data_IF_394141802202
#
_entry.id   IF_394141802202
#
_cell.length_a   1.000
_cell.length_b   1.000
_cell.length_c   1.000
_cell.angle_alpha   90.00
_cell.angle_beta   90.00
_cell.angle_gamma   90.00
#
_symmetry.space_group_name_H-M   'P 1'
#
loop_
_entity.id
_entity.type
_entity.pdbx_description
1 polymer ?
#
# COMPACT_ATOMS: atom_id res chain seq x y z
N UNK A 1 62.10 32.93 -97.42
CA UNK A 1 62.34 32.17 -96.50
C UNK A 1 61.22 32.05 -95.19
N UNK A 2 60.28 31.01 -95.20
CA UNK A 2 59.32 30.31 -94.39
C UNK A 2 59.50 29.38 -93.74
N UNK A 3 59.46 29.94 -92.35
CA UNK A 3 59.43 28.22 -91.68
C UNK A 3 58.09 27.65 -91.10
N UNK A 4 58.29 26.54 -91.11
CA UNK A 4 57.30 25.79 -91.16
C UNK A 4 56.69 25.60 -90.02
N UNK A 5 55.13 25.56 -89.89
CA UNK A 5 54.43 24.96 -88.58
C UNK A 5 54.05 23.70 -88.52
N UNK A 6 54.47 22.88 -87.12
CA UNK A 6 54.67 21.79 -86.65
C UNK A 6 53.73 22.06 -86.29
N UNK A 7 52.37 20.92 -86.51
CA UNK A 7 51.21 20.73 -85.83
C UNK A 7 51.47 19.68 -84.99
N UNK A 8 50.77 19.66 -83.84
CA UNK A 8 51.47 18.50 -82.82
C UNK A 8 49.44 18.76 -82.39
N UNK A 9 49.22 16.89 -82.71
CA UNK A 9 48.19 16.37 -82.28
C UNK A 9 48.30 16.26 -80.66
N UNK A 10 47.17 16.36 -80.49
CA UNK A 10 46.94 15.80 -79.28
C UNK A 10 46.40 14.61 -78.23
N UNK A 11 47.27 13.85 -78.04
CA UNK A 11 46.73 12.40 -77.63
C UNK A 11 45.64 12.20 -76.37
N UNK A 12 44.73 11.23 -77.40
CA UNK A 12 43.45 10.70 -76.34
C UNK A 12 43.72 10.62 -74.50
N UNK A 13 43.08 11.32 -73.92
CA UNK A 13 43.68 10.51 -72.34
C UNK A 13 42.81 9.22 -72.77
N UNK A 14 43.17 8.39 -71.80
CA UNK A 14 42.24 6.98 -71.40
C UNK A 14 41.09 7.64 -70.14
N UNK A 15 39.86 7.64 -70.12
CA UNK A 15 39.08 7.86 -69.27
C UNK A 15 38.76 6.57 -68.85
N UNK A 16 39.02 6.83 -67.34
CA UNK A 16 39.30 5.67 -66.44
C UNK A 16 37.46 5.54 -66.13
N UNK A 17 36.92 3.86 -65.73
CA UNK A 17 35.59 4.47 -65.57
C UNK A 17 35.17 4.48 -64.50
N UNK A 18 34.20 5.21 -64.14
CA UNK A 18 33.58 5.75 -62.25
C UNK A 18 33.85 4.70 -61.74
N UNK A 19 33.61 4.06 -60.50
CA UNK A 19 33.41 2.92 -60.16
C UNK A 19 31.91 2.69 -59.43
N UNK A 20 30.61 2.39 -60.27
CA UNK A 20 29.46 2.04 -59.91
C UNK A 20 29.56 1.77 -58.26
N UNK A 21 28.79 2.66 -57.95
CA UNK A 21 27.99 2.54 -56.47
C UNK A 21 27.42 1.39 -56.50
N UNK A 22 28.11 0.01 -55.61
CA UNK A 22 27.16 -1.08 -55.60
C UNK A 22 26.20 -0.79 -54.60
N UNK A 23 24.82 -0.69 -55.05
CA UNK A 23 23.65 -0.54 -54.71
C UNK A 23 23.76 -1.95 -53.26
N UNK A 24 24.21 -2.00 -52.41
CA UNK A 24 23.94 -3.14 -51.40
C UNK A 24 22.63 -3.07 -51.49
N UNK A 25 21.81 -4.25 -52.27
CA UNK A 25 20.60 -4.52 -51.94
C UNK A 25 20.43 -5.12 -50.39
N UNK A 26 19.77 -4.54 -49.50
CA UNK A 26 19.00 -4.70 -48.35
C UNK A 26 18.07 -5.84 -49.05
N UNK A 27 18.76 -7.31 -48.58
CA UNK A 27 17.92 -8.05 -48.25
C UNK A 27 16.85 -8.10 -47.72
N UNK A 28 14.87 -7.24 -48.28
CA UNK A 28 14.05 -7.44 -47.08
C UNK A 28 13.85 -9.21 -46.74
N UNK A 29 14.25 -9.56 -45.27
CA UNK A 29 13.93 -10.43 -44.71
C UNK A 29 12.33 -10.62 -45.10
N UNK A 30 12.21 -11.45 -45.43
CA UNK A 30 10.43 -12.19 -45.95
C UNK A 30 10.16 -12.91 -44.44
N UNK A 31 9.58 -12.19 -43.59
CA UNK A 31 8.60 -12.82 -42.34
C UNK A 31 8.61 -14.66 -42.58
N UNK A 32 8.84 -15.20 -41.99
CA UNK A 32 8.20 -17.20 -42.22
C UNK A 32 7.40 -16.86 -41.43
N UNK A 33 6.14 -17.74 -42.10
CA UNK A 33 4.57 -17.66 -41.82
C UNK A 33 4.64 -17.97 -39.94
N UNK A 34 5.74 -19.21 -40.17
CA UNK A 34 5.96 -19.77 -38.12
C UNK A 34 6.67 -18.65 -37.67
N UNK A 35 7.54 -17.51 -37.61
CA UNK A 35 7.96 -16.64 -37.06
C UNK A 35 6.71 -15.48 -36.44
N UNK A 36 5.44 -15.26 -37.61
CA UNK A 36 4.99 -14.73 -37.51
C UNK A 36 3.58 -15.02 -35.93
N UNK A 37 3.35 -16.68 -36.38
CA UNK A 37 2.42 -17.48 -35.46
C UNK A 37 3.19 -17.68 -34.15
N UNK A 38 4.44 -17.63 -33.70
CA UNK A 38 5.37 -18.00 -32.62
C UNK A 38 4.84 -16.62 -31.98
N UNK A 39 5.23 -15.03 -32.84
CA UNK A 39 5.44 -14.30 -32.07
C UNK A 39 3.47 -13.30 -32.01
N UNK A 40 2.63 -14.10 -32.23
CA UNK A 40 1.43 -13.84 -31.97
C UNK A 40 1.05 -14.76 -30.74
N UNK A 41 1.74 -16.04 -31.02
CA UNK A 41 1.02 -17.11 -29.33
C UNK A 41 2.41 -16.30 -28.36
N UNK A 42 3.45 -15.65 -28.54
CA UNK A 42 4.14 -15.14 -27.34
C UNK A 42 3.15 -13.43 -26.77
N UNK A 43 2.85 -12.69 -27.95
CA UNK A 43 2.36 -12.05 -27.49
C UNK A 43 1.03 -12.48 -26.56
N UNK A 44 0.25 -13.28 -27.41
CA UNK A 44 -1.20 -13.49 -26.48
C UNK A 44 -0.98 -13.88 -24.92
N UNK A 45 0.58 -14.56 -24.47
CA UNK A 45 0.53 -15.21 -23.30
C UNK A 45 1.15 -13.50 -22.42
N UNK A 46 1.69 -13.17 -23.08
CA UNK A 46 2.20 -11.88 -22.35
C UNK A 46 0.93 -10.98 -21.73
N UNK A 47 0.39 -10.64 -22.92
CA UNK A 47 -1.18 -10.23 -22.59
C UNK A 47 -2.04 -10.66 -21.64
N UNK A 48 -1.83 -12.01 -21.29
CA UNK A 48 -2.93 -12.25 -20.22
C UNK A 48 -2.24 -12.12 -19.42
N UNK A 49 -0.73 -12.75 -18.96
CA UNK A 49 0.23 -12.47 -17.71
C UNK A 49 -0.32 -10.59 -17.37
N UNK A 50 0.11 -9.70 -17.78
CA UNK A 50 0.11 -8.20 -18.07
C UNK A 50 -1.56 -8.03 -17.48
N UNK A 51 -2.50 -8.64 -18.33
CA UNK A 51 -4.11 -8.33 -17.48
C UNK A 51 -4.48 -8.96 -16.20
N UNK A 52 -3.62 -10.28 -16.08
CA UNK A 52 -3.84 -11.05 -14.78
C UNK A 52 -3.20 -9.95 -13.42
N UNK A 53 -2.05 -9.54 -13.58
CA UNK A 53 -1.21 -8.45 -13.19
C UNK A 53 -1.97 -6.90 -12.62
N UNK A 54 -2.74 -6.85 -13.72
CA UNK A 54 -3.69 -5.62 -13.23
C UNK A 54 -4.79 -5.75 -12.71
N UNK A 55 -5.43 -6.46 -13.21
CA UNK A 55 -6.60 -7.29 -12.02
C UNK A 55 -6.10 -7.53 -10.62
N UNK A 56 -5.19 -7.91 -10.40
CA UNK A 56 -4.33 -8.00 -9.25
C UNK A 56 -4.50 -6.94 -8.53
N UNK A 57 -3.62 -5.76 -9.06
CA UNK A 57 -3.38 -4.63 -8.71
C UNK A 57 -4.46 -3.64 -8.24
N UNK A 58 -5.78 -3.50 -9.26
CA UNK A 58 -6.88 -3.60 -8.79
C UNK A 58 -7.51 -3.80 -7.49
N UNK A 59 -7.83 -4.97 -7.39
CA UNK A 59 -8.19 -5.48 -6.19
C UNK A 59 -7.35 -5.19 -5.05
N UNK A 60 -5.97 -5.00 -5.27
CA UNK A 60 -5.40 -5.13 -3.50
C UNK A 60 -5.67 -3.68 -3.36
N UNK A 61 -6.13 -2.66 -4.44
CA UNK A 61 -5.86 -0.98 -4.18
C UNK A 61 -7.37 -1.14 -3.29
N UNK A 62 -8.41 -1.55 -4.31
CA UNK A 62 -9.87 -1.78 -4.06
C UNK A 62 -9.82 -2.03 -2.16
N UNK A 63 -8.82 -3.16 -1.57
CA UNK A 63 -8.86 -3.74 -0.66
C UNK A 63 -8.43 -2.77 0.75
N UNK A 64 -7.05 -2.56 0.20
CA UNK A 64 -6.28 -1.34 0.67
C UNK A 64 -7.45 -0.10 1.22
N UNK A 65 -7.97 0.51 -0.19
CA UNK A 65 -9.41 1.84 0.27
C UNK A 65 -10.76 1.80 1.46
N UNK A 66 -10.90 -0.10 1.32
CA UNK A 66 -11.98 -0.60 2.28
C UNK A 66 -11.28 -0.64 3.65
N UNK A 67 -10.14 -1.22 3.76
CA UNK A 67 -9.37 -0.83 5.15
C UNK A 67 -9.16 -0.26 5.82
N UNK A 68 -8.76 1.00 4.80
CA UNK A 68 -8.50 2.47 5.39
C UNK A 68 -10.08 2.73 5.59
N UNK A 69 -11.40 2.86 5.07
CA UNK A 69 -12.49 3.24 5.42
C UNK A 69 -12.68 3.09 6.71
N UNK A 70 -12.79 0.97 7.03
CA UNK A 70 -13.17 0.69 8.35
C UNK A 70 -11.88 1.41 9.35
N UNK A 71 -10.88 1.25 9.21
CA UNK A 71 -9.96 1.70 9.91
C UNK A 71 -10.17 3.71 10.65
N UNK A 72 -10.76 4.59 9.65
CA UNK A 72 -10.90 5.31 9.89
C UNK A 72 -12.21 5.40 10.90
N UNK A 73 -13.50 4.48 10.73
CA UNK A 73 -14.57 4.54 11.63
C UNK A 73 -14.19 3.59 13.10
N UNK A 74 -13.42 2.88 13.33
CA UNK A 74 -12.92 2.14 14.20
C UNK A 74 -12.09 3.16 15.44
N UNK A 75 -10.81 4.09 14.31
CA UNK A 75 -10.79 5.12 15.16
C UNK A 75 -11.57 6.25 15.83
N UNK A 76 -12.80 6.38 15.17
CA UNK A 76 -13.72 6.95 15.73
C UNK A 76 -14.25 6.72 16.24
N UNK A 77 -14.69 6.03 16.65
CA UNK A 77 -15.78 4.82 18.01
C UNK A 77 -14.56 4.95 18.77
N UNK A 78 -13.34 4.17 18.67
CA UNK A 78 -12.32 4.69 19.86
C UNK A 78 -12.01 5.54 20.68
N UNK A 79 -12.37 7.00 19.93
CA UNK A 79 -11.90 8.17 20.61
C UNK A 79 -13.13 8.30 21.25
N UNK A 80 -14.50 7.74 21.55
CA UNK A 80 -15.48 8.09 21.99
C UNK A 80 -14.58 7.22 23.71
N UNK A 81 -14.40 6.24 23.87
CA UNK A 81 -13.84 5.22 24.99
C UNK A 81 -12.94 6.26 25.36
N UNK A 82 -11.85 6.79 24.66
CA UNK A 82 -10.75 7.72 25.28
C UNK A 82 -11.56 8.65 25.61
N UNK A 83 -12.21 9.72 24.94
CA UNK A 83 -13.09 10.95 25.66
C UNK A 83 -13.90 10.94 27.09
N UNK A 84 -14.13 9.57 27.53
CA UNK A 84 -14.80 8.97 28.50
C UNK A 84 -14.32 9.28 29.40
N UNK A 85 -14.35 10.30 30.57
CA UNK A 85 -14.29 10.59 32.06
C UNK A 85 -14.51 9.25 32.96
N UNK A 86 -15.47 8.75 32.67
CA UNK A 86 -16.26 7.83 33.93
C UNK A 86 -16.02 6.32 33.37
N UNK A 87 -15.85 5.55 34.04
CA UNK A 87 -15.16 4.07 33.99
C UNK A 87 -16.51 3.92 33.63
N UNK A 88 -17.52 3.44 34.71
CA UNK A 88 -18.87 3.06 34.55
C UNK A 88 -19.40 3.47 33.42
N UNK A 89 -19.43 4.16 32.85
CA UNK A 89 -20.27 4.37 31.53
C UNK A 89 -19.10 4.28 30.34
N UNK A 90 -18.15 3.81 30.40
CA UNK A 90 -16.90 3.23 29.46
C UNK A 90 -17.24 2.29 28.93
N UNK A 91 -17.49 1.17 30.43
CA UNK A 91 -17.63 -0.09 30.82
C UNK A 91 -19.24 -0.12 29.70
N UNK A 92 -20.31 0.38 30.21
CA UNK A 92 -21.65 0.37 29.67
C UNK A 92 -21.61 0.12 27.96
N UNK A 93 -20.69 1.26 27.76
CA UNK A 93 -20.15 1.43 26.13
C UNK A 93 -21.72 2.34 25.60
N UNK A 94 -21.68 2.58 24.15
CA UNK A 94 -22.79 3.73 23.63
C UNK A 94 -22.73 2.99 22.03
N UNK A 95 -23.71 3.82 21.45
CA UNK A 95 -23.67 3.66 20.28
C UNK A 95 -23.38 5.25 19.52
N UNK A 96 -22.70 4.63 18.14
CA UNK A 96 -21.93 5.91 17.62
C UNK A 96 -21.78 5.86 15.84
N UNK A 97 -22.25 6.56 14.99
CA UNK A 97 -23.03 6.95 14.11
C UNK A 97 -21.76 7.28 13.13
N UNK A 98 -21.39 6.08 12.34
CA UNK A 98 -19.64 6.11 11.80
C UNK A 98 -20.14 6.65 9.99
N UNK A 99 -19.37 6.90 9.42
CA UNK A 99 -19.35 7.67 7.96
C UNK A 99 -19.43 6.21 7.05
N UNK A 100 -18.70 5.50 7.52
CA UNK A 100 -18.24 4.15 6.05
C UNK A 100 -19.56 2.76 6.67
N UNK A 101 -19.47 2.89 7.87
CA UNK A 101 -19.63 1.37 8.79
C UNK A 101 -20.80 0.98 9.49
N UNK A 102 -22.14 2.31 8.99
CA UNK A 102 -23.47 2.27 9.73
C UNK A 102 -23.09 2.52 11.18
N UNK A 103 -24.28 2.43 11.61
CA UNK A 103 -24.22 2.47 13.64
C UNK A 103 -23.54 1.34 13.77
N UNK A 104 -22.29 2.12 14.79
CA UNK A 104 -21.89 1.08 15.61
C UNK A 104 -21.62 1.21 17.22
N UNK A 105 -22.07 -0.09 17.75
CA UNK A 105 -21.99 -0.21 19.32
C UNK A 105 -20.59 -0.53 19.67
N UNK A 106 -20.39 0.04 20.95
CA UNK A 106 -19.02 -0.40 21.40
C UNK A 106 -19.44 -0.64 22.88
N UNK A 107 -18.71 -1.50 23.19
CA UNK A 107 -18.42 -1.28 24.77
C UNK A 107 -16.76 -1.90 25.47
N UNK A 108 -17.06 -1.85 26.52
CA UNK A 108 -14.97 -1.92 27.04
C UNK A 108 -15.17 -2.83 28.60
N UNK A 109 -14.34 -3.82 28.43
CA UNK A 109 -13.82 -4.39 29.95
C UNK A 109 -12.82 -4.09 30.16
N UNK A 110 -12.74 -3.56 31.78
CA UNK A 110 -12.03 -2.43 32.22
C UNK A 110 -11.34 -2.89 33.23
N UNK A 111 -10.11 -3.30 33.49
CA UNK A 111 -9.37 -3.95 35.10
C UNK A 111 -7.80 -3.25 35.05
N UNK A 112 -8.08 -2.76 36.37
CA UNK A 112 -6.83 -2.50 36.80
C UNK A 112 -5.89 -3.60 36.68
N UNK A 113 -4.77 -2.92 36.87
CA UNK A 113 -2.91 -3.45 36.60
C UNK A 113 -2.52 -3.12 37.52
N UNK A 114 -1.16 -4.27 37.67
CA UNK A 114 -0.14 -3.99 39.01
C UNK A 114 0.67 -2.52 38.44
N UNK A 115 0.11 -1.65 37.89
CA UNK A 115 0.88 -0.63 37.80
C UNK A 115 -0.15 0.60 37.98
N UNK A 116 -0.05 1.14 38.86
CA UNK A 116 -0.94 2.64 39.31
C UNK A 116 -1.44 3.13 38.10
N UNK A 117 -3.27 3.52 37.66
CA UNK A 117 -3.44 4.46 37.12
C UNK A 117 -3.68 3.70 35.57
N UNK A 118 -2.96 2.79 35.23
CA UNK A 118 -3.21 1.70 34.31
C UNK A 118 -4.08 0.64 34.26
N UNK A 119 -4.39 1.02 33.35
CA UNK A 119 -5.69 -0.48 32.37
C UNK A 119 -6.01 -0.64 31.81
N UNK A 120 -5.94 -2.17 31.67
CA UNK A 120 -5.95 -3.24 30.62
C UNK A 120 -8.03 -3.18 30.04
N UNK A 121 -8.09 -2.96 28.73
CA UNK A 121 -9.26 -2.50 28.47
C UNK A 121 -9.38 -3.45 27.55
N UNK A 122 -10.03 -4.54 27.28
CA UNK A 122 -10.80 -5.31 25.98
C UNK A 122 -12.03 -4.29 25.78
N UNK A 123 -11.72 -3.79 24.79
CA UNK A 123 -12.48 -2.89 23.64
C UNK A 123 -12.82 -3.56 22.44
N UNK A 124 -14.37 -3.66 22.51
CA UNK A 124 -15.06 -3.94 21.26
C UNK A 124 -16.31 -2.94 20.81
N UNK A 125 -16.34 -3.76 19.02
CA UNK A 125 -16.96 -2.78 18.22
C UNK A 125 -18.02 -4.15 17.54
N UNK A 126 -19.53 -3.65 17.38
CA UNK A 126 -19.67 -4.07 16.40
C UNK A 126 -20.24 -3.20 15.54
N UNK A 127 -20.27 -3.34 14.09
CA UNK A 127 -21.17 -2.31 13.03
C UNK A 127 -22.09 -3.14 12.57
N UNK A 128 -23.17 -2.12 12.12
CA UNK A 128 -24.53 -2.43 11.64
C UNK A 128 -24.08 -2.97 10.40
N UNK A 129 -23.42 -2.06 9.27
CA UNK A 129 -22.86 -2.37 7.60
C UNK A 129 -21.76 -2.36 7.59
N UNK A 130 -20.68 -3.17 7.89
CA UNK A 130 -19.33 -3.20 7.67
C UNK A 130 -19.09 -3.58 6.30
N UNK A 131 -18.23 -2.52 6.10
CA UNK A 131 -17.26 -2.62 4.73
C UNK A 131 -17.11 -3.79 3.46
N UNK A 132 -17.56 -4.41 2.28
CA UNK A 132 -17.94 -5.80 1.97
C UNK A 132 -16.29 -6.23 2.14
N UNK A 133 -16.63 -7.47 2.55
CA UNK A 133 -15.58 -8.24 2.80
C UNK A 133 -14.37 -8.15 4.63
N UNK A 134 -15.31 -7.29 5.20
CA UNK A 134 -14.59 -7.16 6.64
C UNK A 134 -16.02 -7.62 7.61
N UNK A 135 -15.43 -7.84 8.67
CA UNK A 135 -16.16 -8.40 9.76
C UNK A 135 -16.45 -7.54 10.78
N UNK A 136 -17.83 -7.88 11.02
CA UNK A 136 -18.69 -6.77 11.50
C UNK A 136 -18.58 -6.37 13.28
N UNK A 137 -17.65 -7.63 13.92
CA UNK A 137 -17.34 -7.33 15.02
C UNK A 137 -15.40 -7.57 14.92
N UNK A 138 -15.26 -5.85 15.39
CA UNK A 138 -14.14 -5.83 15.77
C UNK A 138 -13.49 -5.75 17.25
N UNK A 139 -12.40 -6.18 17.75
CA UNK A 139 -11.81 -6.65 19.48
C UNK A 139 -10.61 -6.40 19.45
N UNK A 140 -9.91 -5.23 20.35
CA UNK A 140 -8.59 -4.97 20.63
C UNK A 140 -8.57 -4.62 22.24
N UNK A 141 -7.01 -5.09 22.71
CA UNK A 141 -6.69 -4.88 24.01
C UNK A 141 -5.82 -3.56 23.89
N UNK A 142 -5.86 -2.74 24.85
CA UNK A 142 -5.75 -1.57 24.74
C UNK A 142 -4.85 -1.23 26.91
N UNK A 143 -4.02 -0.56 26.67
CA UNK A 143 -3.39 -0.06 27.72
C UNK A 143 -3.60 1.28 27.98
N UNK A 144 -4.34 1.73 28.79
CA UNK A 144 -4.93 3.33 29.19
C UNK A 144 -4.41 3.48 30.32
N UNK A 145 -3.42 4.84 30.57
CA UNK A 145 -3.11 5.38 31.94
C UNK A 145 -4.36 6.76 32.02
N UNK A 146 -5.33 6.05 33.26
CA UNK A 146 -6.32 6.97 33.13
C UNK A 146 -6.99 7.13 34.75
N UNK A 147 -6.07 7.93 34.96
CA UNK A 147 -5.80 8.73 36.50
C UNK A 147 -7.42 8.79 37.53
N UNK A 148 -8.23 9.31 36.42
CA UNK A 148 -9.94 9.66 37.13
C UNK A 148 -10.47 8.00 37.16
N UNK A 149 -9.99 7.38 36.61
CA UNK A 149 -10.90 5.45 37.00
C UNK A 149 -10.08 5.11 38.20
N UNK A 150 -9.13 5.53 38.29
CA UNK A 150 -8.71 4.95 39.73
C UNK A 150 -9.47 5.43 40.89
N UNK A 151 -9.91 4.37 42.56
CA UNK A 151 -10.25 4.69 43.30
C UNK A 151 -9.00 5.41 44.27
N UNK A 152 -9.32 6.61 44.81
CA UNK A 152 -7.94 7.21 45.74
C UNK A 152 -8.07 5.98 46.76
N UNK A 153 -8.67 5.12 47.10
CA UNK A 153 -8.09 4.36 48.25
C UNK A 153 -7.11 3.30 47.49
N UNK A 154 -7.87 2.35 46.77
CA UNK A 154 -6.49 1.56 46.06
C UNK A 154 -5.28 2.16 45.06
N UNK A 155 -5.46 3.45 44.64
CA UNK A 155 -4.13 4.27 44.35
C UNK A 155 -3.13 3.96 45.30
N UNK A 156 -3.76 4.72 46.80
CA UNK A 156 -2.90 4.84 47.71
C UNK A 156 -2.03 3.66 48.30
N UNK A 157 -3.36 2.27 48.40
CA UNK A 157 -2.30 1.12 48.52
C UNK A 157 -1.61 0.60 47.39
N UNK A 158 -1.87 0.66 46.39
CA UNK A 158 -0.77 0.19 45.27
C UNK A 158 0.86 0.91 45.52
N UNK A 159 0.64 2.71 45.78
CA UNK A 159 1.85 3.60 45.82
C UNK A 159 2.52 3.41 47.36
N UNK A 160 1.82 2.24 48.32
CA UNK A 160 2.60 2.16 49.19
C UNK A 160 3.17 0.77 49.30
N UNK A 161 2.52 -0.35 48.32
CA UNK A 161 3.36 -1.53 48.33
C UNK A 161 4.48 -0.99 47.65
N UNK A 162 4.48 -0.25 46.32
CA UNK A 162 5.57 -0.08 45.70
C UNK A 162 6.77 0.39 46.67
N UNK A 163 6.28 1.49 47.46
CA UNK A 163 7.64 2.12 48.43
C UNK A 163 7.89 0.77 49.09
N UNK A 164 7.14 0.41 49.45
CA UNK A 164 7.79 -1.07 50.69
C UNK A 164 8.52 -1.92 49.77
N UNK A 165 8.21 -2.65 48.82
CA UNK A 165 8.68 -3.08 47.62
C UNK A 165 9.93 -2.17 47.02
N UNK A 166 10.36 -1.74 46.75
CA UNK A 166 11.58 -0.52 46.98
C UNK A 166 12.41 -0.79 47.67
N UNK A 167 11.89 -0.57 49.21
CA UNK A 167 12.84 -0.32 50.52
C UNK A 167 13.69 -1.90 50.66
N UNK A 168 12.75 -3.10 50.16
CA UNK A 168 13.11 -4.38 50.56
C UNK A 168 14.40 -4.54 49.34
N UNK A 169 14.12 -3.78 48.49
CA UNK A 169 15.28 -4.19 47.64
C UNK A 169 16.56 -3.82 47.45
N UNK A 170 16.36 -2.96 48.56
CA UNK A 170 17.77 -2.13 48.74
C UNK A 170 18.94 -2.69 50.24
#
# INVERSE_FOLDING_TARGET
>A
MRPQNKHHSPHPTPHSPLPTPHSRRRRARAFSLIEVVIAVAIFAMAATVLMSAFVNALLARESAASNDLINADIRAVRMQLLLEPDIEAAEEGDEYETLNSGEASWEASIEPTDVVDLFRVQFSIRFSEPPEGHAAEYSETLYLLRPTWSEGDERSDLLQDKREALEESR
#
